data_IF_434290113380
#
_entry.id   IF_434290113380
#
_cell.length_a   1.000
_cell.length_b   1.000
_cell.length_c   1.000
_cell.angle_alpha   90.00
_cell.angle_beta   90.00
_cell.angle_gamma   90.00
#
_symmetry.space_group_name_H-M   'P 1'
#
loop_
_entity.id
_entity.type
_entity.pdbx_description
1 polymer ?
#
# COMPACT_ATOMS: atom_id res chain seq x y z
N UNK A 1 -8.34 -30.67 -80.45
CA UNK A 1 -7.16 -31.04 -79.51
C UNK A 1 -6.42 -30.06 -79.45
N UNK A 2 -6.36 -29.21 -78.80
CA UNK A 2 -5.96 -27.32 -78.80
C UNK A 2 -4.82 -28.01 -77.36
N UNK A 3 -3.43 -27.87 -77.53
CA UNK A 3 -2.71 -27.86 -76.68
C UNK A 3 -2.33 -26.57 -75.86
N UNK A 4 -2.70 -26.48 -74.39
CA UNK A 4 -2.74 -25.55 -73.81
C UNK A 4 -0.92 -25.37 -73.04
N UNK A 5 -0.49 -23.98 -73.99
CA UNK A 5 1.25 -23.58 -73.15
C UNK A 5 1.32 -23.20 -72.24
N UNK A 6 1.86 -24.33 -71.40
CA UNK A 6 2.50 -23.78 -70.27
C UNK A 6 3.58 -22.57 -70.14
N UNK A 7 2.94 -21.47 -69.49
CA UNK A 7 3.77 -20.67 -69.08
C UNK A 7 4.70 -20.49 -68.37
N UNK A 8 6.00 -20.47 -68.58
CA UNK A 8 7.22 -20.36 -67.70
C UNK A 8 7.07 -19.05 -66.69
N UNK A 9 7.47 -19.24 -65.47
CA UNK A 9 7.04 -18.57 -64.31
C UNK A 9 8.77 -17.59 -65.29
N UNK A 10 8.57 -16.35 -65.08
CA UNK A 10 9.54 -15.35 -65.28
C UNK A 10 10.76 -15.08 -64.53
N UNK A 11 11.38 -15.62 -64.97
CA UNK A 11 13.19 -15.65 -64.95
C UNK A 11 13.41 -14.07 -63.69
N UNK A 12 12.99 -14.69 -62.38
CA UNK A 12 13.68 -13.47 -61.45
C UNK A 12 14.90 -13.42 -61.40
N UNK A 13 15.30 -12.04 -61.66
CA UNK A 13 16.81 -11.43 -62.27
C UNK A 13 18.22 -11.78 -60.31
N UNK A 14 18.36 -13.16 -60.76
CA UNK A 14 19.01 -13.51 -59.70
C UNK A 14 20.07 -12.50 -59.38
N UNK A 15 20.27 -11.23 -58.35
CA UNK A 15 21.72 -10.73 -58.05
C UNK A 15 22.36 -11.72 -57.90
N UNK A 16 23.42 -12.01 -58.69
CA UNK A 16 24.90 -12.85 -58.68
C UNK A 16 25.82 -11.49 -58.07
N UNK A 17 25.48 -11.03 -57.67
CA UNK A 17 27.22 -9.90 -57.11
C UNK A 17 27.74 -10.57 -56.27
N UNK A 18 28.75 -10.87 -56.19
CA UNK A 18 29.64 -11.76 -55.47
C UNK A 18 28.96 -10.97 -53.88
N UNK A 19 28.95 -11.51 -52.78
CA UNK A 19 28.46 -11.30 -51.58
C UNK A 19 30.14 -10.62 -51.03
N UNK A 20 30.40 -9.67 -51.12
CA UNK A 20 31.33 -8.92 -51.00
C UNK A 20 31.48 -8.81 -49.34
N UNK A 21 32.47 -8.98 -48.63
CA UNK A 21 32.36 -9.65 -47.09
C UNK A 21 32.36 -7.72 -46.56
N UNK A 22 31.27 -7.06 -45.83
CA UNK A 22 31.24 -6.34 -45.62
C UNK A 22 32.33 -5.39 -45.09
N UNK A 23 32.38 -4.36 -45.60
CA UNK A 23 33.64 -3.81 -45.73
C UNK A 23 33.49 -2.05 -44.52
N UNK A 24 34.08 -2.56 -43.45
CA UNK A 24 33.50 -1.88 -42.10
C UNK A 24 32.83 -2.03 -41.49
N UNK A 25 32.00 -1.99 -40.28
CA UNK A 25 30.69 -1.81 -39.59
C UNK A 25 29.99 -0.36 -39.85
N UNK A 26 29.05 -0.11 -40.84
CA UNK A 26 28.67 1.43 -40.73
C UNK A 26 28.44 1.85 -39.44
N UNK A 27 29.45 3.01 -39.38
CA UNK A 27 29.29 4.57 -38.04
C UNK A 27 27.63 4.36 -37.56
N UNK A 28 26.88 4.56 -38.02
CA UNK A 28 25.60 4.62 -37.68
C UNK A 28 24.80 2.74 -36.89
N UNK A 29 25.27 2.09 -37.00
CA UNK A 29 25.37 1.03 -36.48
C UNK A 29 26.13 0.70 -35.12
N UNK A 30 27.35 1.25 -34.89
CA UNK A 30 28.05 1.39 -33.88
C UNK A 30 27.38 2.25 -33.03
N UNK A 31 26.75 3.37 -33.23
CA UNK A 31 26.18 4.02 -32.58
C UNK A 31 24.76 4.03 -32.17
N UNK A 32 23.98 2.88 -32.28
CA UNK A 32 22.70 2.58 -32.53
C UNK A 32 23.19 0.96 -30.77
N UNK A 33 24.49 1.04 -31.05
CA UNK A 33 24.55 -0.09 -30.30
C UNK A 33 25.23 0.46 -28.79
N UNK A 34 25.98 1.23 -28.73
CA UNK A 34 26.14 2.01 -27.84
C UNK A 34 25.13 3.22 -27.13
N UNK A 35 23.59 3.40 -27.95
CA UNK A 35 22.47 3.29 -27.20
C UNK A 35 21.47 2.31 -26.61
N UNK A 36 22.24 1.06 -27.22
CA UNK A 36 21.43 0.34 -26.54
C UNK A 36 21.04 -0.14 -24.71
N UNK A 37 19.79 -0.17 -24.39
CA UNK A 37 19.23 -0.40 -23.03
C UNK A 37 20.10 -2.14 -22.43
N UNK A 38 19.78 -1.82 -21.47
CA UNK A 38 19.86 -3.00 -20.73
C UNK A 38 19.18 -4.09 -21.03
N UNK A 39 19.50 -5.34 -21.07
CA UNK A 39 18.28 -5.96 -20.93
C UNK A 39 17.09 -5.92 -19.85
N UNK A 40 17.78 -5.87 -18.77
CA UNK A 40 16.91 -5.57 -17.32
C UNK A 40 16.22 -4.53 -17.39
N UNK A 41 16.44 -3.73 -17.47
CA UNK A 41 15.71 -2.50 -18.13
C UNK A 41 14.19 -2.73 -19.37
N UNK A 42 14.63 -3.36 -20.18
CA UNK A 42 13.35 -4.21 -21.08
C UNK A 42 12.85 -5.26 -20.64
N UNK A 43 13.02 -6.15 -19.46
CA UNK A 43 12.34 -7.35 -18.94
C UNK A 43 11.72 -5.97 -17.51
N UNK A 44 11.94 -5.14 -16.86
CA UNK A 44 11.42 -4.29 -16.35
C UNK A 44 10.05 -3.38 -16.77
N UNK A 45 10.17 -2.82 -18.55
CA UNK A 45 9.22 -2.41 -19.13
C UNK A 45 8.44 -3.88 -19.78
N UNK A 46 8.65 -4.69 -19.56
CA UNK A 46 7.85 -5.76 -19.80
C UNK A 46 8.24 -5.83 -21.66
N UNK A 47 9.40 -5.54 -21.99
CA UNK A 47 9.58 -5.82 -23.42
C UNK A 47 9.79 -7.02 -23.61
N UNK A 48 11.16 -7.19 -23.19
CA UNK A 48 11.81 -8.56 -23.24
C UNK A 48 10.96 -9.80 -22.06
N UNK A 49 10.71 -11.02 -22.63
CA UNK A 49 10.21 -12.13 -21.59
C UNK A 49 11.16 -12.88 -21.32
N UNK A 50 12.50 -12.50 -21.38
CA UNK A 50 13.67 -13.25 -21.32
C UNK A 50 14.52 -13.47 -19.77
N UNK A 51 13.82 -12.77 -18.57
CA UNK A 51 14.30 -12.94 -17.29
C UNK A 51 13.71 -14.70 -17.05
N UNK A 52 12.66 -14.68 -17.78
CA UNK A 52 12.19 -16.47 -17.65
C UNK A 52 13.59 -17.25 -17.96
N UNK A 53 14.13 -18.40 -17.10
CA UNK A 53 14.47 -19.81 -17.34
C UNK A 53 14.12 -20.28 -18.66
N UNK A 54 13.16 -20.25 -19.19
CA UNK A 54 12.38 -20.75 -20.30
C UNK A 54 12.89 -20.57 -21.87
N UNK A 55 13.05 -21.21 -22.63
CA UNK A 55 12.82 -21.23 -24.01
C UNK A 55 11.86 -20.03 -24.67
N UNK A 56 12.62 -19.24 -25.53
CA UNK A 56 11.71 -17.89 -26.17
C UNK A 56 10.39 -18.86 -26.63
N UNK A 57 10.49 -19.87 -27.47
CA UNK A 57 9.08 -20.97 -27.79
C UNK A 57 8.21 -21.04 -27.19
N UNK A 58 8.63 -21.12 -25.61
CA UNK A 58 8.00 -21.57 -24.59
C UNK A 58 6.70 -20.30 -23.93
N UNK A 59 7.73 -19.11 -23.94
CA UNK A 59 7.18 -18.04 -23.00
C UNK A 59 5.64 -17.74 -23.36
N UNK A 60 5.15 -17.91 -24.46
CA UNK A 60 3.78 -17.76 -24.40
C UNK A 60 2.71 -18.77 -24.00
N UNK A 61 3.49 -20.40 -23.93
CA UNK A 61 2.85 -21.17 -23.17
C UNK A 61 2.40 -20.73 -21.50
N UNK A 62 3.68 -20.13 -20.84
CA UNK A 62 3.83 -19.91 -19.82
C UNK A 62 3.09 -18.88 -19.21
N UNK A 63 2.86 -17.70 -20.16
CA UNK A 63 1.73 -16.84 -20.03
C UNK A 63 0.63 -17.02 -19.96
N UNK A 64 0.33 -17.89 -20.89
CA UNK A 64 -1.29 -18.83 -20.94
C UNK A 64 -1.44 -19.44 -19.48
N UNK A 65 -0.36 -19.76 -19.31
CA UNK A 65 -0.68 -20.89 -17.85
C UNK A 65 -0.46 -20.03 -16.61
N UNK A 66 -0.24 -18.79 -16.43
CA UNK A 66 -0.07 -17.62 -15.48
C UNK A 66 -1.57 -17.29 -15.80
N UNK A 67 -1.69 -16.67 -16.71
CA UNK A 67 -3.08 -16.26 -16.88
C UNK A 67 -4.50 -17.05 -16.01
N UNK A 68 -4.21 -18.38 -16.88
CA UNK A 68 -5.21 -19.27 -16.60
C UNK A 68 -5.05 -19.76 -14.73
N UNK A 69 -3.65 -19.74 -14.55
CA UNK A 69 -4.06 -19.88 -12.91
C UNK A 69 -4.58 -18.65 -11.75
N UNK A 70 -4.62 -17.15 -12.79
CA UNK A 70 -4.61 -15.56 -12.13
C UNK A 70 -5.97 -16.16 -12.64
N UNK A 71 -7.23 -16.61 -13.57
CA UNK A 71 -8.52 -16.56 -13.52
C UNK A 71 -8.53 -17.30 -12.76
N UNK A 72 -8.09 -18.84 -12.52
CA UNK A 72 -8.96 -19.67 -11.36
C UNK A 72 -8.79 -19.04 -10.16
N UNK A 73 -7.55 -18.25 -9.80
CA UNK A 73 -7.60 -17.46 -8.74
C UNK A 73 -8.74 -16.57 -8.15
N UNK A 74 -8.65 -15.53 -9.20
CA UNK A 74 -10.27 -14.82 -9.26
C UNK A 74 -11.19 -15.29 -9.36
N UNK A 75 -11.06 -15.85 -9.46
CA UNK A 75 -12.62 -16.86 -9.92
C UNK A 75 -12.72 -17.54 -8.46
N UNK A 76 -12.32 -17.71 -7.78
CA UNK A 76 -12.24 -18.84 -6.27
C UNK A 76 -12.54 -17.25 -5.50
N UNK A 77 -11.94 -16.01 -5.24
CA UNK A 77 -11.78 -15.21 -4.80
C UNK A 77 -13.74 -14.43 -4.89
N UNK A 78 -14.03 -14.30 -5.91
CA UNK A 78 -15.11 -13.99 -6.30
C UNK A 78 -16.33 -14.86 -5.86
N UNK A 79 -15.96 -16.28 -5.90
CA UNK A 79 -17.15 -17.00 -5.22
C UNK A 79 -17.55 -16.85 -3.84
N UNK A 80 -15.91 -16.99 -3.07
CA UNK A 80 -15.89 -15.83 -1.89
C UNK A 80 -15.92 -14.72 -1.18
N UNK A 81 -16.57 -14.45 -2.02
CA UNK A 81 -16.59 -12.98 -1.86
C UNK A 81 -17.55 -12.52 -0.90
N UNK A 82 -16.96 -11.73 0.45
CA UNK A 82 -17.95 -11.36 1.88
C UNK A 82 -18.88 -10.14 1.17
N UNK A 83 -20.42 -10.14 1.69
CA UNK A 83 -21.12 -9.37 2.40
C UNK A 83 -20.69 -8.03 2.93
N UNK A 84 -21.17 -7.01 2.22
CA UNK A 84 -21.26 -5.53 2.73
C UNK A 84 -21.33 -5.32 4.11
N UNK A 85 -22.45 -6.32 4.87
CA UNK A 85 -23.05 -6.52 5.95
C UNK A 85 -21.52 -7.00 7.10
N UNK A 86 -21.47 -8.20 6.65
CA UNK A 86 -20.24 -8.94 7.09
C UNK A 86 -18.91 -8.01 7.33
N UNK A 87 -18.29 -6.78 6.30
CA UNK A 87 -17.49 -6.10 6.52
C UNK A 87 -17.62 -5.56 7.41
N UNK A 88 -18.64 -5.00 7.68
CA UNK A 88 -19.51 -3.55 8.72
C UNK A 88 -19.22 -4.64 10.16
N UNK A 89 -19.97 -5.53 10.04
CA UNK A 89 -20.07 -6.43 11.48
C UNK A 89 -18.49 -6.69 12.10
N UNK A 90 -17.37 -6.96 11.07
CA UNK A 90 -15.87 -7.38 11.37
C UNK A 90 -15.10 -5.79 11.52
N UNK A 91 -15.88 -4.56 11.21
CA UNK A 91 -15.43 -3.18 11.59
C UNK A 91 -14.57 -2.60 10.86
N UNK A 92 -14.46 -3.28 9.40
CA UNK A 92 -13.65 -2.83 8.18
C UNK A 92 -14.01 -2.47 7.55
N UNK A 93 -15.53 -1.96 7.49
CA UNK A 93 -16.28 -0.91 6.65
C UNK A 93 -16.92 -0.27 7.83
N UNK A 94 -17.37 1.03 7.67
CA UNK A 94 -17.94 2.00 8.46
C UNK A 94 -19.53 1.34 8.19
N UNK A 95 -20.77 1.42 9.25
CA UNK A 95 -21.65 1.31 8.83
C UNK A 95 -22.80 3.01 8.38
N UNK A 96 -21.58 3.57 8.16
CA UNK A 96 -22.43 5.03 7.75
C UNK A 96 -22.54 5.02 5.78
N UNK A 97 -23.22 5.57 5.12
CA UNK A 97 -23.52 5.48 3.59
C UNK A 97 -22.99 6.54 3.46
N UNK A 98 -21.76 6.82 3.67
CA UNK A 98 -21.02 8.14 3.28
C UNK A 98 -20.16 8.14 1.97
N UNK A 99 -19.87 9.08 1.25
CA UNK A 99 -19.23 8.82 0.06
C UNK A 99 -17.23 8.34 0.69
N UNK A 100 -16.96 7.58 -0.19
CA UNK A 100 -15.29 7.44 0.57
C UNK A 100 -14.46 8.39 0.25
N UNK A 101 -14.83 9.49 -0.46
CA UNK A 101 -13.93 10.59 -0.18
C UNK A 101 -13.97 11.58 0.68
N UNK A 102 -14.67 11.25 2.12
CA UNK A 102 -15.35 12.51 3.10
C UNK A 102 -15.24 11.40 4.29
N UNK A 103 -15.41 9.72 4.07
CA UNK A 103 -15.46 9.18 5.36
C UNK A 103 -14.04 9.34 5.84
N UNK A 104 -12.95 9.51 5.81
CA UNK A 104 -12.30 9.96 6.46
C UNK A 104 -12.10 10.89 7.23
N UNK A 105 -12.76 12.22 7.18
CA UNK A 105 -13.04 13.38 7.72
C UNK A 105 -14.00 13.47 8.41
N UNK A 106 -15.26 12.38 8.42
CA UNK A 106 -16.61 11.94 8.94
C UNK A 106 -15.68 11.60 10.39
N UNK A 107 -15.10 10.31 10.45
CA UNK A 107 -14.24 9.81 11.16
C UNK A 107 -13.48 10.64 12.15
N UNK A 108 -12.74 11.24 11.89
CA UNK A 108 -12.21 12.16 12.13
C UNK A 108 -12.85 13.64 13.17
N UNK A 109 -13.70 13.95 12.91
CA UNK A 109 -14.70 14.29 13.59
C UNK A 109 -15.70 14.23 14.39
N UNK A 110 -16.08 13.12 14.14
CA UNK A 110 -16.46 12.27 15.52
C UNK A 110 -15.77 11.66 16.38
N UNK A 111 -14.12 11.00 16.26
CA UNK A 111 -13.42 10.75 17.01
C UNK A 111 -12.94 12.25 18.01
N UNK A 112 -12.99 13.24 17.36
CA UNK A 112 -12.97 14.77 17.68
C UNK A 112 -13.76 15.11 18.69
N UNK A 113 -15.34 14.98 18.19
CA UNK A 113 -16.43 15.04 19.34
C UNK A 113 -16.45 13.86 20.45
N UNK A 114 -16.16 12.87 19.95
CA UNK A 114 -16.19 11.98 21.33
C UNK A 114 -14.86 12.56 22.59
N UNK A 115 -14.03 12.86 22.17
CA UNK A 115 -12.74 13.46 22.95
C UNK A 115 -13.04 14.49 23.34
N UNK A 116 -14.00 15.39 23.22
CA UNK A 116 -14.52 16.58 23.57
C UNK A 116 -15.65 16.54 24.72
N UNK A 117 -16.64 15.01 23.67
CA UNK A 117 -17.59 14.52 25.17
C UNK A 117 -16.81 14.00 26.28
N UNK A 118 -15.94 13.45 26.32
CA UNK A 118 -14.85 12.55 27.34
C UNK A 118 -14.35 13.53 28.03
N UNK A 119 -13.62 14.59 27.73
CA UNK A 119 -12.98 15.55 28.23
C UNK A 119 -14.14 16.26 29.40
N UNK A 120 -15.19 16.69 28.77
CA UNK A 120 -16.25 17.43 29.52
C UNK A 120 -16.84 16.36 31.03
N UNK A 121 -16.94 14.93 30.43
CA UNK A 121 -17.31 14.32 31.64
C UNK A 121 -16.70 14.00 32.68
N UNK A 122 -14.82 14.12 32.20
CA UNK A 122 -13.71 13.77 32.86
C UNK A 122 -13.67 15.09 33.52
N UNK A 123 -13.57 16.44 33.39
CA UNK A 123 -13.29 17.62 34.10
C UNK A 123 -14.57 17.87 35.30
N UNK A 124 -15.77 16.99 34.81
CA UNK A 124 -16.85 17.08 35.68
C UNK A 124 -16.92 15.48 37.07
N UNK A 125 -15.92 15.05 36.56
CA UNK A 125 -15.27 13.99 37.66
C UNK A 125 -15.91 13.82 39.13
N UNK A 126 -16.63 14.00 39.90
CA UNK A 126 -16.81 14.08 41.78
C UNK A 126 -15.44 13.54 42.25
N UNK A 127 -15.28 14.36 43.27
CA UNK A 127 -14.28 13.94 44.23
C UNK A 127 -14.78 12.54 44.81
N UNK A 128 -13.63 11.96 45.34
CA UNK A 128 -13.97 10.99 46.14
C UNK A 128 -14.86 10.98 47.83
N UNK A 129 -14.81 12.27 47.78
CA UNK A 129 -15.83 12.12 49.53
C UNK A 129 -16.78 12.54 49.05
N UNK A 130 -17.33 13.22 47.82
CA UNK A 130 -18.32 12.91 47.18
C UNK A 130 -19.37 11.39 46.77
N UNK A 131 -17.91 10.48 46.52
CA UNK A 131 -18.68 9.28 46.15
C UNK A 131 -18.66 8.46 47.30
N UNK A 132 -18.13 8.72 48.49
CA UNK A 132 -18.15 8.40 50.05
C UNK A 132 -19.47 8.53 50.64
N UNK A 133 -20.30 9.87 50.31
CA UNK A 133 -21.49 10.64 51.25
C UNK A 133 -22.72 9.93 49.78
N UNK A 134 -22.57 9.25 48.87
CA UNK A 134 -23.64 8.56 47.96
C UNK A 134 -23.21 7.13 48.69
N UNK A 135 -22.89 7.00 49.31
CA UNK A 135 -22.76 5.30 49.69
C UNK A 135 -22.54 4.66 48.73
N UNK A 136 -21.47 4.80 47.82
CA UNK A 136 -21.14 4.12 46.86
C UNK A 136 -19.71 2.98 47.18
N UNK A 137 -18.78 4.04 47.83
CA UNK A 137 -17.72 3.77 48.63
C UNK A 137 -17.48 3.73 49.83
N UNK A 138 -16.92 2.66 50.60
CA UNK A 138 -16.78 3.07 51.93
C UNK A 138 -15.41 3.36 52.42
N UNK A 139 -14.84 3.92 53.25
CA UNK A 139 -13.89 4.08 53.80
C UNK A 139 -12.81 3.05 53.91
N UNK A 140 -13.14 1.51 54.70
CA UNK A 140 -12.13 0.68 54.86
C UNK A 140 -12.23 0.34 53.27
N UNK A 141 -12.91 0.34 51.86
CA UNK A 141 -12.56 -0.42 51.11
C UNK A 141 -11.96 1.02 49.95
N UNK A 142 -11.94 2.19 50.47
CA UNK A 142 -10.85 3.55 49.82
C UNK A 142 -9.47 3.12 49.94
N UNK A 143 -8.98 3.41 51.39
CA UNK A 143 -8.25 2.96 52.28
C UNK A 143 -7.69 1.64 51.74
N UNK A 144 -8.02 0.41 51.23
CA UNK A 144 -7.21 -0.63 50.45
C UNK A 144 -7.36 -0.16 48.84
N UNK A 145 -8.60 0.22 48.33
CA UNK A 145 -8.12 0.72 46.76
C UNK A 145 -6.96 1.76 46.23
N UNK A 146 -7.16 3.08 47.18
CA UNK A 146 -6.02 4.05 46.96
C UNK A 146 -4.68 3.38 47.64
N UNK A 147 -4.42 2.36 48.33
CA UNK A 147 -3.45 1.45 48.66
C UNK A 147 -3.01 0.57 47.03
N UNK A 148 -3.82 -0.01 46.52
CA UNK A 148 -3.74 -1.02 45.15
C UNK A 148 -3.31 0.02 44.25
N UNK A 149 -3.99 1.36 44.64
CA UNK A 149 -3.76 2.29 43.07
C UNK A 149 -1.84 2.46 43.12
N UNK A 150 -2.13 2.89 44.43
CA UNK A 150 -0.48 3.89 44.47
C UNK A 150 0.53 2.96 44.16
N UNK A 151 0.32 1.80 44.88
CA UNK A 151 1.79 0.50 45.02
C UNK A 151 1.59 -0.15 43.05
N UNK A 152 0.67 0.70 42.40
CA UNK A 152 0.90 0.29 40.63
C UNK A 152 0.63 -1.02 40.22
N UNK A 153 -0.31 -2.08 41.02
CA UNK A 153 -0.65 -2.54 40.65
C UNK A 153 -1.63 -2.92 39.33
N UNK A 154 -1.20 -2.31 37.95
CA UNK A 154 -2.32 -2.33 36.73
C UNK A 154 -1.09 -2.90 36.11
N UNK A 155 -0.88 -4.16 35.76
CA UNK A 155 -0.66 -5.10 34.94
C UNK A 155 -1.38 -5.59 34.11
N UNK A 156 -1.76 -4.76 33.01
CA UNK A 156 -2.88 -5.46 31.72
C UNK A 156 -2.25 -6.42 30.83
N UNK A 157 -2.64 -7.61 30.43
CA UNK A 157 -2.32 -8.75 29.81
C UNK A 157 -1.97 -8.30 28.31
N UNK A 158 -2.55 -7.45 27.94
CA UNK A 158 -2.74 -6.76 26.57
C UNK A 158 -1.77 -5.16 26.65
N UNK A 159 -0.80 -5.69 25.59
CA UNK A 159 0.19 -4.53 25.45
C UNK A 159 -0.56 -3.37 24.63
N UNK A 160 -1.94 -2.82 25.30
CA UNK A 160 -2.62 -1.72 24.06
C UNK A 160 -2.55 -0.20 25.79
N UNK A 161 -2.14 0.82 24.83
CA UNK A 161 -1.61 1.99 25.14
C UNK A 161 -2.06 2.52 26.75
N UNK A 162 -1.06 2.47 27.48
CA UNK A 162 -0.90 3.68 28.80
C UNK A 162 -1.47 5.03 28.08
N UNK A 163 -2.52 6.07 28.60
CA UNK A 163 -2.43 7.13 28.92
C UNK A 163 -1.21 7.75 29.21
N UNK A 164 -0.45 8.11 28.72
CA UNK A 164 0.85 8.99 29.41
C UNK A 164 0.34 10.32 30.20
N UNK A 165 0.28 10.31 31.52
CA UNK A 165 0.15 11.61 32.25
C UNK A 165 1.37 11.82 32.56
N UNK A 166 1.87 12.47 31.32
CA UNK A 166 3.10 13.84 31.83
C UNK A 166 3.35 14.62 30.61
N UNK A 167 3.21 15.93 30.45
CA UNK A 167 3.41 17.09 29.62
C UNK A 167 2.14 17.98 28.62
N UNK A 168 1.75 17.78 29.83
CA UNK A 168 1.27 19.35 29.25
C UNK A 168 2.53 20.78 29.56
N UNK A 169 3.17 20.88 28.70
CA UNK A 169 4.00 21.74 29.30
C UNK A 169 3.31 23.24 29.18
N UNK A 170 3.35 23.94 30.61
CA UNK A 170 3.41 25.28 30.42
C UNK A 170 3.70 25.83 29.71
N UNK A 171 3.79 26.42 28.35
CA UNK A 171 4.19 27.67 27.96
C UNK A 171 3.33 28.97 27.94
N UNK A 172 3.38 29.42 29.09
CA UNK A 172 3.69 30.98 29.35
C UNK A 172 3.67 31.73 28.55
N UNK A 173 2.45 32.27 27.80
CA UNK A 173 2.57 34.18 27.29
C UNK A 173 3.69 34.72 26.89
N UNK A 174 3.75 34.79 25.56
CA UNK A 174 4.61 36.02 25.30
C UNK A 174 4.31 36.35 23.94
N UNK A 175 3.67 37.09 23.48
CA UNK A 175 4.15 37.78 22.00
C UNK A 175 3.03 37.36 21.46
N UNK A 176 2.01 38.27 20.95
CA UNK A 176 0.93 39.13 19.96
C UNK A 176 2.62 39.13 18.65
N UNK A 177 2.01 38.78 17.36
CA UNK A 177 2.67 39.57 16.07
C UNK A 177 1.33 39.50 15.40
N UNK A 178 1.13 40.76 15.12
CA UNK A 178 -0.33 41.08 14.22
C UNK A 178 -0.21 40.28 12.61
N UNK A 179 -1.37 40.88 12.06
CA UNK A 179 -1.60 39.98 10.85
C UNK A 179 -0.44 41.11 9.57
N UNK A 180 0.63 40.53 8.92
CA UNK A 180 1.21 40.96 7.88
C UNK A 180 0.82 41.20 6.38
N UNK A 181 -0.07 41.63 5.76
CA UNK A 181 0.30 41.71 4.62
C UNK A 181 1.29 41.24 3.57
N UNK A 182 1.30 40.21 3.08
CA UNK A 182 2.53 40.36 1.99
C UNK A 182 2.40 39.36 1.10
N UNK A 183 1.72 39.34 -0.32
CA UNK A 183 2.17 38.85 -1.72
C UNK A 183 2.19 37.13 -1.84
N UNK A 184 1.55 36.29 -2.34
CA UNK A 184 1.27 35.04 -2.78
C UNK A 184 2.62 35.18 -3.68
N UNK A 185 3.86 33.83 -3.54
CA UNK A 185 4.75 32.85 -4.30
C UNK A 185 3.88 32.13 -4.26
N UNK A 186 3.60 31.26 -5.29
CA UNK A 186 3.49 29.39 -5.43
C UNK A 186 4.22 29.08 -5.85
N UNK A 187 5.43 28.37 -4.98
CA UNK A 187 6.53 27.47 -5.12
C UNK A 187 5.95 26.18 -5.18
N UNK A 188 5.39 25.61 -5.78
CA UNK A 188 5.35 24.14 -5.44
C UNK A 188 6.99 23.30 -6.19
N UNK A 189 7.01 22.50 -4.47
CA UNK A 189 8.47 21.64 -4.47
C UNK A 189 8.35 20.80 -6.04
N UNK A 190 9.19 20.12 -6.28
CA UNK A 190 9.37 19.15 -7.95
C UNK A 190 9.17 18.28 -7.00
N UNK A 191 8.36 17.43 -7.55
CA UNK A 191 7.80 16.23 -7.75
C UNK A 191 8.98 15.46 -8.67
N UNK A 192 9.60 14.78 -7.86
CA UNK A 192 10.77 13.61 -8.21
C UNK A 192 10.86 12.35 -7.55
N UNK A 193 10.66 11.36 -8.40
CA UNK A 193 11.39 9.82 -7.40
C UNK A 193 10.14 9.41 -7.20
N UNK A 194 10.09 8.23 -7.86
CA UNK A 194 8.59 6.95 -7.15
C UNK A 194 9.61 6.54 -6.17
N UNK A 195 8.74 6.36 -5.18
CA UNK A 195 8.93 5.21 -3.76
C UNK A 195 9.07 4.01 -4.56
N UNK A 196 9.52 2.67 -4.65
CA UNK A 196 9.55 1.63 -5.02
C UNK A 196 8.20 0.91 -3.30
N UNK A 197 7.35 0.61 -3.91
CA UNK A 197 6.62 -0.18 -2.59
C UNK A 197 7.44 -1.44 -2.34
N UNK A 198 8.59 -1.08 -1.45
CA UNK A 198 8.77 -2.58 -0.77
C UNK A 198 7.84 -3.41 -0.23
N UNK A 199 7.36 -4.34 -0.47
CA UNK A 199 6.47 -5.46 0.08
C UNK A 199 7.47 -6.07 1.10
N UNK A 200 7.20 -6.07 2.34
CA UNK A 200 7.87 -7.10 2.86
C UNK A 200 7.56 -8.38 2.29
N UNK A 201 8.60 -9.54 2.04
CA UNK A 201 8.84 -10.64 1.50
C UNK A 201 8.11 -11.40 3.29
N UNK A 202 6.69 -11.71 2.77
CA UNK A 202 5.99 -12.89 3.97
C UNK A 202 7.07 -14.27 3.49
N UNK A 203 8.13 -14.71 4.74
CA UNK A 203 9.03 -15.86 4.30
C UNK A 203 7.80 -17.13 4.91
N UNK A 204 7.32 -17.64 3.71
CA UNK A 204 6.39 -18.76 4.08
C UNK A 204 6.98 -19.87 4.74
N UNK A 205 6.91 -19.88 6.24
CA UNK A 205 7.45 -20.69 7.03
C UNK A 205 7.35 -22.31 6.61
N UNK A 206 8.29 -22.99 6.02
CA UNK A 206 8.87 -24.27 6.05
C UNK A 206 7.74 -25.26 7.04
N UNK A 207 6.48 -25.68 6.73
CA UNK A 207 5.83 -26.70 7.51
C UNK A 207 7.02 -28.14 7.04
N UNK A 208 7.33 -28.31 7.99
CA UNK A 208 8.14 -30.08 8.34
C UNK A 208 7.03 -31.01 7.68
N UNK A 209 6.93 -31.66 6.60
CA UNK A 209 6.22 -32.63 6.85
C UNK A 209 7.21 -33.63 7.95
N UNK A 210 6.17 -34.27 8.60
CA UNK A 210 6.19 -35.29 9.63
C UNK A 210 5.58 -36.71 8.87
N UNK A 211 6.49 -37.54 8.87
CA UNK A 211 6.18 -38.71 9.08
C UNK A 211 7.34 -39.41 9.39
#
# INVERSE_FOLDING_TARGET
MTEVAASTPTDALVDTSPIVPPSAPHPQFERRLSLRPEARSLVDRNILHSDSTVASSLAAHKDELKHAMIADHLKRGLASRPERKELEERGILPDEHVSPAILGKTKELEKNMLTDSLNTKLTQRPRVEEVMEKGILSVGSWVRWSSWIARGAWRGKSGDIIVNVHAYQLADSTMCCSPASSRGGSTKPPLNGHNPLHYPTMEISKRRPGI
#
